data_IF_248627143172
#
_entry.id   IF_248627143172
#
_cell.length_a   1.000
_cell.length_b   1.000
_cell.length_c   1.000
_cell.angle_alpha   90.00
_cell.angle_beta   90.00
_cell.angle_gamma   90.00
#
_symmetry.space_group_name_H-M   'P 1'
#
loop_
_entity.id
_entity.type
_entity.pdbx_description
1 polymer ?
#
# COMPACT_ATOMS: atom_id res chain seq x y z
N UNK A 1 15.46 21.57 -2.12
CA UNK A 1 15.13 20.19 -3.26
C UNK A 1 14.25 19.15 -2.12
N UNK A 2 13.12 19.77 -1.79
CA UNK A 2 12.48 18.68 -0.54
C UNK A 2 11.76 18.10 -1.13
N UNK A 3 11.78 16.98 -0.39
CA UNK A 3 10.33 15.57 -1.09
C UNK A 3 9.61 15.96 -0.34
N UNK A 4 8.18 16.67 -0.91
CA UNK A 4 6.72 16.34 -0.16
C UNK A 4 5.84 15.68 -1.27
N UNK A 5 4.94 15.04 -1.26
CA UNK A 5 4.10 14.45 -1.82
C UNK A 5 4.53 13.02 -2.44
N UNK A 6 3.90 12.34 -1.85
CA UNK A 6 4.33 10.95 -1.91
C UNK A 6 3.17 10.47 -3.29
N UNK A 7 3.71 10.41 -4.45
CA UNK A 7 2.66 10.09 -5.40
C UNK A 7 3.18 8.78 -6.13
N UNK A 8 2.18 7.65 -5.76
CA UNK A 8 1.89 6.57 -6.01
C UNK A 8 2.21 6.75 -7.81
N UNK A 9 2.94 6.56 -8.30
CA UNK A 9 2.99 6.83 -9.88
C UNK A 9 2.54 5.18 -10.03
N UNK A 10 1.48 4.88 -10.02
CA UNK A 10 1.11 3.54 -10.09
C UNK A 10 0.65 3.15 -11.67
N UNK A 11 0.13 4.21 -12.26
CA UNK A 11 -0.45 3.77 -13.80
C UNK A 11 -0.52 5.56 -15.11
N UNK A 12 0.49 6.22 -14.27
CA UNK A 12 0.18 7.95 -14.65
C UNK A 12 -0.81 7.86 -14.15
N UNK A 13 -1.74 7.48 -13.12
CA UNK A 13 -2.56 8.08 -12.23
C UNK A 13 -2.23 8.59 -10.67
N UNK A 14 -1.68 9.93 -10.83
CA UNK A 14 -0.92 10.89 -10.12
C UNK A 14 -2.56 11.57 -9.58
N UNK A 15 -3.56 11.26 -8.70
CA UNK A 15 -4.28 11.83 -8.15
C UNK A 15 -3.72 12.37 -6.52
N UNK A 16 -2.68 13.84 -7.14
CA UNK A 16 -2.25 14.16 -5.87
C UNK A 16 -3.27 15.59 -5.35
N UNK A 17 -3.83 15.71 -6.52
CA UNK A 17 -4.92 16.89 -6.84
C UNK A 17 -6.47 16.45 -6.80
N UNK A 18 -7.21 17.25 -5.92
CA UNK A 18 -8.58 17.42 -5.95
C UNK A 18 -9.13 17.33 -7.61
N UNK A 19 -9.87 16.78 -7.77
CA UNK A 19 -10.48 16.90 -8.95
C UNK A 19 -9.90 16.81 -10.38
N UNK A 20 -8.77 15.98 -10.01
CA UNK A 20 -7.88 15.65 -10.95
C UNK A 20 -8.62 14.19 -11.87
N UNK A 21 -8.55 14.93 -13.16
CA UNK A 21 -9.39 13.70 -13.81
C UNK A 21 -8.32 12.85 -14.49
N UNK A 22 -8.15 10.94 -14.40
CA UNK A 22 -7.33 10.49 -15.47
C UNK A 22 -7.89 9.53 -15.56
N UNK A 23 -7.15 9.35 -17.30
CA UNK A 23 -7.97 8.20 -18.04
C UNK A 23 -6.80 7.43 -18.62
N UNK A 24 -7.28 5.96 -17.98
CA UNK A 24 -6.91 4.84 -18.10
C UNK A 24 -7.37 4.20 -19.29
N UNK A 25 -6.55 3.06 -19.71
CA UNK A 25 -6.60 2.55 -21.48
C UNK A 25 -6.77 0.73 -20.91
N UNK A 26 -8.44 0.14 -20.62
CA UNK A 26 -7.66 -1.31 -20.87
C UNK A 26 -8.23 -1.67 -21.90
N UNK A 27 -8.21 -2.94 -22.91
CA UNK A 27 -8.32 -3.83 -23.64
C UNK A 27 -9.01 -2.98 -24.73
N UNK A 28 -8.88 -1.77 -25.03
CA UNK A 28 -9.41 -0.53 -25.99
C UNK A 28 -10.41 -0.31 -25.14
N UNK A 29 -10.50 -0.16 -24.19
CA UNK A 29 -11.88 0.69 -23.17
C UNK A 29 -11.17 1.67 -22.42
N UNK A 30 -11.72 2.74 -22.41
CA UNK A 30 -11.19 3.84 -21.42
C UNK A 30 -12.57 3.98 -20.04
N UNK A 31 -11.31 3.93 -19.14
CA UNK A 31 -11.76 4.16 -17.84
C UNK A 31 -11.59 5.70 -17.34
N UNK A 32 -12.28 6.32 -16.57
CA UNK A 32 -11.81 7.73 -15.84
C UNK A 32 -11.84 7.88 -14.49
N UNK A 33 -10.91 8.38 -14.20
CA UNK A 33 -10.66 7.85 -12.50
C UNK A 33 -10.58 9.66 -11.71
N UNK A 34 -11.64 9.84 -11.01
CA UNK A 34 -11.28 11.17 -10.30
C UNK A 34 -11.60 11.29 -9.04
N UNK A 35 -10.72 11.09 -8.34
CA UNK A 35 -10.84 12.39 -6.34
C UNK A 35 -11.87 12.92 -6.34
N UNK A 36 -12.63 12.42 -5.41
CA UNK A 36 -13.48 13.68 -5.03
C UNK A 36 -13.79 13.92 -3.55
N UNK A 37 -13.96 14.66 -2.91
CA UNK A 37 -14.32 14.84 -1.72
C UNK A 37 -15.26 15.47 -1.41
N UNK A 38 -15.72 14.98 -0.07
CA UNK A 38 -17.23 15.23 0.25
C UNK A 38 -17.07 15.88 2.14
N UNK A 39 -17.26 17.36 2.14
CA UNK A 39 -17.47 17.60 3.87
C UNK A 39 -18.51 17.01 4.44
N UNK A 40 -17.98 16.09 5.99
CA UNK A 40 -18.47 15.76 6.58
C UNK A 40 -19.46 17.15 7.53
N UNK A 41 -20.73 17.26 7.55
CA UNK A 41 -21.61 18.20 8.68
C UNK A 41 -21.00 17.73 9.69
N UNK A 42 -20.44 18.22 10.86
CA UNK A 42 -20.02 18.28 12.06
C UNK A 42 -21.37 18.79 12.99
N UNK A 43 -22.09 18.41 14.13
CA UNK A 43 -22.82 18.57 14.90
C UNK A 43 -21.42 20.16 15.63
N UNK A 44 -22.66 21.10 16.13
CA UNK A 44 -22.52 21.96 16.22
C UNK A 44 -21.09 22.28 17.43
N UNK A 45 -21.12 21.16 18.21
CA UNK A 45 -20.14 20.93 19.61
C UNK A 45 -19.20 20.30 19.29
N UNK A 46 -18.25 20.31 18.50
CA UNK A 46 -17.48 19.64 18.14
C UNK A 46 -15.86 20.49 17.18
N UNK A 47 -15.21 20.49 18.50
CA UNK A 47 -13.67 21.23 18.11
C UNK A 47 -12.80 20.33 17.77
N UNK A 48 -13.32 19.42 16.65
CA UNK A 48 -12.45 19.05 15.47
C UNK A 48 -12.42 19.87 14.56
N UNK A 49 -11.07 19.43 14.18
CA UNK A 49 -10.84 19.79 12.15
C UNK A 49 -12.05 19.43 11.28
N UNK A 50 -12.60 19.90 10.28
CA UNK A 50 -13.75 19.67 9.35
C UNK A 50 -13.27 18.38 8.70
N UNK A 51 -13.86 16.73 9.05
CA UNK A 51 -13.30 15.74 8.76
C UNK A 51 -13.94 15.88 6.91
N UNK A 52 -12.93 15.84 5.92
CA UNK A 52 -13.61 15.32 4.35
C UNK A 52 -13.20 14.12 4.39
N UNK A 53 -14.69 13.44 3.74
CA UNK A 53 -14.46 11.87 3.62
C UNK A 53 -13.91 12.18 1.88
N UNK A 54 -12.98 11.09 1.32
CA UNK A 54 -12.33 10.96 0.25
C UNK A 54 -12.69 10.02 -0.32
N UNK A 55 -13.08 10.05 -1.78
CA UNK A 55 -13.24 8.71 -2.27
C UNK A 55 -12.82 8.92 -3.98
N UNK A 56 -12.68 7.72 -4.62
CA UNK A 56 -12.39 7.39 -6.42
C UNK A 56 -13.55 7.38 -6.69
N UNK A 57 -13.95 8.35 -7.84
CA UNK A 57 -14.82 7.72 -8.46
C UNK A 57 -14.12 7.11 -10.07
N UNK A 58 -15.09 6.26 -10.41
CA UNK A 58 -14.42 5.47 -11.37
C UNK A 58 -16.18 5.64 -12.81
N UNK A 59 -15.44 6.50 -14.20
CA UNK A 59 -16.66 6.41 -14.92
C UNK A 59 -16.22 5.53 -15.94
N UNK A 60 -16.96 4.90 -16.97
CA UNK A 60 -16.82 4.05 -18.13
C UNK A 60 -18.29 3.88 -18.55
N UNK A 61 -18.38 3.42 -20.14
CA UNK A 61 -19.72 3.42 -20.93
C UNK A 61 -20.36 2.10 -19.98
N UNK A 62 -21.69 1.93 -19.88
CA UNK A 62 -22.70 1.19 -19.13
C UNK A 62 -22.61 -0.10 -19.46
N UNK A 63 -22.39 -0.43 -21.31
CA UNK A 63 -22.43 -1.77 -21.79
C UNK A 63 -20.85 -1.91 -21.06
N UNK A 64 -19.37 -1.48 -20.39
CA UNK A 64 -18.59 -2.29 -19.98
C UNK A 64 -18.99 -2.81 -18.67
N UNK A 65 -19.92 -2.64 -18.19
CA UNK A 65 -20.08 -3.26 -16.47
C UNK A 65 -19.17 -3.72 -16.04
N UNK A 66 -19.70 -5.15 -16.73
CA UNK A 66 -19.33 -6.86 -16.81
C UNK A 66 -17.73 -6.57 -16.65
N UNK A 67 -17.02 -5.92 -17.60
CA UNK A 67 -15.67 -6.01 -17.97
C UNK A 67 -14.84 -5.56 -16.62
N UNK A 68 -15.59 -4.27 -16.37
CA UNK A 68 -15.36 -2.92 -15.26
C UNK A 68 -14.91 -4.60 -13.83
N UNK A 69 -15.91 -4.78 -13.51
CA UNK A 69 -16.11 -5.23 -12.36
C UNK A 69 -15.17 -6.55 -12.35
N UNK A 70 -15.23 -7.56 -13.53
CA UNK A 70 -14.70 -8.99 -13.52
C UNK A 70 -13.29 -8.71 -13.96
N UNK A 71 -13.06 -7.84 -14.85
CA UNK A 71 -11.25 -8.03 -15.28
C UNK A 71 -10.59 -6.86 -14.72
N UNK A 72 -11.48 -5.28 -15.20
CA UNK A 72 -10.37 -4.28 -15.04
C UNK A 72 -9.92 -3.64 -13.71
N UNK A 73 -10.95 -4.20 -12.85
CA UNK A 73 -10.84 -3.42 -11.05
C UNK A 73 -9.70 -5.08 -10.71
N UNK A 74 -10.20 -5.95 -10.88
CA UNK A 74 -9.37 -7.18 -10.44
C UNK A 74 -7.52 -7.07 -10.92
N UNK A 75 -7.34 -6.83 -11.96
CA UNK A 75 -6.53 -5.96 -12.64
C UNK A 75 -5.43 -4.91 -11.43
N UNK A 76 -6.18 -3.93 -11.70
CA UNK A 76 -5.40 -2.67 -10.82
C UNK A 76 -5.34 -3.21 -9.57
N UNK A 77 -6.19 -3.82 -8.95
CA UNK A 77 -6.14 -4.81 -7.53
C UNK A 77 -4.26 -5.24 -7.17
N UNK A 78 -4.56 -6.05 -8.25
CA UNK A 78 -3.37 -7.03 -8.59
C UNK A 78 -2.65 -6.15 -8.67
N UNK A 79 -2.15 -5.13 -9.57
CA UNK A 79 -1.17 -4.48 -10.11
C UNK A 79 -0.97 -3.67 -8.79
N UNK A 80 -1.58 -2.87 -7.89
CA UNK A 80 -1.56 -2.05 -7.39
C UNK A 80 -0.62 -2.71 -5.91
N UNK A 81 -1.18 -4.40 -5.77
CA UNK A 81 -0.60 -4.91 -4.87
C UNK A 81 1.29 -5.36 -5.36
N UNK A 82 1.12 -5.50 -6.23
CA UNK A 82 2.72 -5.51 -6.90
C UNK A 82 3.64 -4.37 -6.42
N UNK A 83 3.23 -2.91 -7.39
CA UNK A 83 3.76 -2.34 -7.12
C UNK A 83 4.17 -1.89 -5.30
N UNK A 84 3.23 -2.27 -4.92
CA UNK A 84 3.34 -2.15 -3.02
C UNK A 84 4.41 -2.75 -2.57
N UNK A 85 4.25 -4.06 -3.57
CA UNK A 85 5.76 -4.92 -2.52
C UNK A 85 7.08 -4.30 -3.25
N UNK A 86 6.93 -3.99 -4.68
CA UNK A 86 8.12 -3.71 -5.31
C UNK A 86 8.34 -2.46 -5.28
N UNK A 87 7.73 -1.70 -4.02
CA UNK A 87 8.25 -0.44 -3.52
C UNK A 87 7.91 -0.71 -1.85
N UNK A 88 7.67 -1.56 -1.46
CA UNK A 88 8.35 -2.06 -0.24
C UNK A 88 9.75 -1.97 0.26
N UNK A 89 9.71 -0.69 1.18
CA UNK A 89 11.58 -0.78 1.75
C UNK A 89 11.30 -1.52 3.50
N UNK A 90 12.47 -2.11 3.48
CA UNK A 90 12.60 -2.39 4.98
C UNK A 90 12.38 -1.13 5.68
N UNK A 91 11.86 -1.02 6.51
CA UNK A 91 11.79 -0.29 8.00
C UNK A 91 12.26 -0.52 9.65
N UNK A 92 12.65 0.63 10.30
CA UNK A 92 13.17 -0.13 11.26
C UNK A 92 12.33 0.95 12.15
N UNK A 93 11.48 0.09 13.24
CA UNK A 93 10.93 0.51 13.93
C UNK A 93 11.43 1.11 15.43
N UNK A 94 11.16 2.09 15.96
CA UNK A 94 11.68 2.61 17.28
C UNK A 94 10.83 2.91 18.94
N UNK A 95 10.81 2.49 19.67
CA UNK A 95 9.84 3.12 20.46
C UNK A 95 10.05 4.85 20.35
N UNK A 96 9.25 5.58 20.54
CA UNK A 96 9.53 6.94 20.69
C UNK A 96 8.12 8.05 21.52
N UNK A 97 9.14 7.81 23.05
CA UNK A 97 8.72 8.25 24.33
C UNK A 97 8.24 9.52 24.40
N UNK A 98 8.78 10.52 23.03
CA UNK A 98 8.30 11.84 22.95
C UNK A 98 7.35 11.97 22.16
N UNK A 99 7.21 11.02 21.20
CA UNK A 99 6.64 11.24 20.28
C UNK A 99 4.59 11.25 20.05
N UNK A 100 4.06 12.04 19.44
CA UNK A 100 2.54 12.04 19.48
C UNK A 100 1.94 10.47 19.57
N UNK A 101 3.01 9.57 19.03
CA UNK A 101 2.85 7.85 18.71
C UNK A 101 3.77 6.94 19.10
N UNK A 102 3.37 6.36 19.96
CA UNK A 102 4.44 5.38 20.54
C UNK A 102 5.61 4.74 19.87
N UNK A 103 5.76 4.05 18.58
CA UNK A 103 6.48 3.94 17.40
C UNK A 103 6.43 4.53 16.48
N UNK A 104 7.65 5.15 16.31
CA UNK A 104 8.89 5.56 15.02
C UNK A 104 9.15 4.44 14.39
N UNK A 105 9.42 5.27 12.78
CA UNK A 105 10.05 4.17 12.29
C UNK A 105 11.00 5.23 11.20
N UNK A 106 12.10 4.54 10.67
CA UNK A 106 12.94 5.17 9.69
C UNK A 106 12.97 4.07 8.82
N UNK A 107 13.63 4.36 7.65
CA UNK A 107 13.80 3.60 6.48
C UNK A 107 14.58 3.14 6.45
N UNK A 108 15.33 1.81 6.94
CA UNK A 108 16.52 0.90 6.64
C UNK A 108 17.67 1.02 5.52
N UNK A 109 17.92 2.15 5.28
CA UNK A 109 19.02 2.23 3.99
C UNK A 109 20.63 1.90 4.21
N UNK A 110 20.59 0.63 4.50
CA UNK A 110 21.78 0.18 4.76
C UNK A 110 22.14 -1.44 3.55
N UNK A 111 23.27 -0.97 2.82
CA UNK A 111 23.92 -2.19 1.97
C UNK A 111 23.89 -3.81 2.34
N UNK A 112 24.19 -4.13 3.62
CA UNK A 112 23.96 -5.11 4.38
C UNK A 112 22.76 -6.28 3.91
N UNK A 113 23.23 -7.20 3.38
CA UNK A 113 22.09 -8.31 3.04
C UNK A 113 22.55 -9.34 4.43
N UNK A 114 21.88 -10.50 4.50
CA UNK A 114 22.02 -11.23 5.01
C UNK A 114 23.09 -12.47 4.59
N UNK A 115 23.03 -12.38 3.67
CA UNK A 115 24.43 -12.78 2.69
C UNK A 115 25.80 -12.35 3.13
N UNK A 116 25.94 -11.26 3.37
CA UNK A 116 27.11 -10.43 3.12
C UNK A 116 27.45 -10.53 5.09
N UNK A 117 26.33 -11.06 5.72
CA UNK A 117 26.56 -11.02 7.14
C UNK A 117 27.79 -11.84 7.83
N UNK A 118 28.53 -11.57 8.42
CA UNK A 118 29.55 -12.56 9.21
C UNK A 118 29.59 -13.71 10.12
N UNK A 119 28.31 -14.80 9.76
CA UNK A 119 28.19 -15.93 10.58
C UNK A 119 28.79 -16.76 9.73
N UNK A 120 28.72 -18.09 10.65
CA UNK A 120 28.88 -19.71 9.38
C UNK A 120 28.47 -19.77 9.13
N UNK A 121 28.31 -20.59 8.21
CA UNK A 121 27.58 -21.24 6.99
C UNK A 121 26.37 -21.75 7.19
N UNK A 122 26.60 -22.72 7.78
CA UNK A 122 26.31 -24.06 8.42
C UNK A 122 24.72 -23.20 9.43
N UNK A 123 25.41 -21.97 10.20
CA UNK A 123 24.12 -22.05 11.35
C UNK A 123 23.48 -21.16 10.21
N UNK A 124 24.28 -19.81 9.48
CA UNK A 124 22.99 -19.53 8.44
C UNK A 124 21.63 -19.95 7.74
N UNK A 125 22.63 -20.97 6.99
CA UNK A 125 21.66 -21.99 6.43
C UNK A 125 20.19 -22.38 7.13
N UNK A 126 20.82 -23.27 8.29
CA UNK A 126 19.79 -23.74 9.51
C UNK A 126 18.60 -22.78 9.86
N UNK A 127 19.18 -20.92 10.10
CA UNK A 127 18.42 -20.39 10.36
C UNK A 127 17.58 -20.05 9.20
N UNK A 128 17.92 -19.82 7.68
CA UNK A 128 17.00 -19.63 6.43
C UNK A 128 16.08 -20.67 6.87
N UNK A 129 16.47 -22.03 6.87
CA UNK A 129 15.57 -23.46 6.61
C UNK A 129 14.26 -23.05 7.81
N UNK A 130 14.46 -22.98 8.83
CA UNK A 130 13.85 -22.76 10.10
C UNK A 130 13.28 -21.47 9.62
N UNK A 131 13.02 -20.48 8.89
CA UNK A 131 12.26 -19.26 9.26
C UNK A 131 11.71 -19.72 7.70
N UNK A 132 11.88 -20.54 6.68
CA UNK A 132 11.29 -21.29 5.78
C UNK A 132 10.04 -22.19 6.06
N UNK A 133 10.13 -23.19 6.94
CA UNK A 133 9.85 -24.04 7.63
C UNK A 133 8.17 -23.15 8.22
N UNK A 134 9.05 -22.19 9.16
CA UNK A 134 7.96 -21.35 10.00
C UNK A 134 7.01 -20.84 8.60
N UNK A 135 6.98 -20.21 7.84
CA UNK A 135 6.43 -19.62 6.69
C UNK A 135 5.67 -20.29 5.96
N UNK A 136 5.84 -21.83 5.55
CA UNK A 136 5.38 -23.08 4.97
C UNK A 136 4.12 -23.21 5.86
N UNK A 137 4.61 -23.01 7.42
CA UNK A 137 3.54 -24.08 8.50
C UNK A 137 2.39 -23.16 9.17
N UNK A 138 2.03 -21.62 8.19
CA UNK A 138 1.22 -20.99 8.64
C UNK A 138 -0.38 -21.16 8.33
N UNK A 139 -0.91 -22.50 7.95
CA UNK A 139 -2.28 -23.01 7.85
C UNK A 139 -2.33 -23.29 9.49
N UNK A 140 -0.81 -24.72 9.93
CA UNK A 140 -0.96 -25.12 10.63
C UNK A 140 -1.22 -24.53 12.53
N UNK A 141 -0.33 -23.45 12.22
CA UNK A 141 -0.48 -21.99 13.37
C UNK A 141 -1.72 -21.87 13.25
N UNK A 142 -2.48 -21.32 12.23
CA UNK A 142 -3.75 -21.05 12.07
C UNK A 142 -5.12 -22.00 12.85
N UNK A 143 -4.76 -23.10 12.63
CA UNK A 143 -5.53 -24.25 13.38
C UNK A 143 -5.17 -24.45 14.71
N UNK A 144 -4.12 -24.25 15.28
CA UNK A 144 -3.96 -24.73 16.88
C UNK A 144 -4.24 -23.13 17.51
N UNK A 145 -4.46 -22.13 16.72
CA UNK A 145 -4.63 -20.73 17.87
C UNK A 145 -3.49 -20.05 17.92
N UNK A 146 -2.12 -20.50 17.51
CA UNK A 146 -1.43 -19.55 17.55
C UNK A 146 -1.27 -18.17 16.55
#
# INVERSE_FOLDING_TARGET
>A
MCMSKGCLKLFGICLSVRYQEVTDSYENVKFTWIMKSRGIKQSEKSTNPKTELRYFELSFHKKQKEMALKSYLPYILRRAKEIKEEKRVVRLHTVDYNGTDYWSSVVLSHPATFDTMAMEPETKKELIEDLDMFVSRKDYYRRVGM
#
